data_IF_953218482149
#
_entry.id   IF_953218482149
#
_cell.length_a   1.000
_cell.length_b   1.000
_cell.length_c   1.000
_cell.angle_alpha   90.00
_cell.angle_beta   90.00
_cell.angle_gamma   90.00
#
_symmetry.space_group_name_H-M   'P 1'
#
loop_
_entity.id
_entity.type
_entity.pdbx_description
1 polymer ?
#
# COMPACT_ATOMS: atom_id res chain seq x y z
N UNK A 1 17.61 -56.64 29.91
CA UNK A 1 18.42 -55.77 28.90
C UNK A 1 18.86 -54.96 29.21
N UNK A 2 19.81 -54.50 29.64
CA UNK A 2 20.34 -52.55 29.89
C UNK A 2 21.34 -52.55 28.40
N UNK A 3 20.78 -51.59 27.93
CA UNK A 3 21.16 -51.47 26.98
C UNK A 3 22.75 -50.51 27.09
N UNK A 4 24.05 -50.63 26.66
CA UNK A 4 24.78 -49.87 26.97
C UNK A 4 24.98 -48.95 26.35
N UNK A 5 25.15 -47.65 26.94
CA UNK A 5 24.71 -46.44 26.75
C UNK A 5 25.84 -45.86 25.61
N UNK A 6 26.77 -46.51 25.54
CA UNK A 6 28.10 -46.56 24.44
C UNK A 6 27.57 -47.06 22.75
N UNK A 7 26.31 -48.02 22.99
CA UNK A 7 26.14 -48.51 21.42
C UNK A 7 24.86 -47.33 20.54
N UNK A 8 24.09 -46.55 22.09
CA UNK A 8 23.46 -45.68 21.62
C UNK A 8 23.67 -44.59 20.95
N UNK A 9 25.10 -44.04 21.28
CA UNK A 9 25.81 -42.73 21.40
C UNK A 9 26.31 -42.95 19.92
N UNK A 10 26.78 -44.43 19.85
CA UNK A 10 27.12 -44.40 18.14
C UNK A 10 26.39 -44.86 17.03
N UNK A 11 25.02 -45.25 17.55
CA UNK A 11 24.25 -45.17 16.68
C UNK A 11 23.43 -44.02 16.46
N UNK A 12 23.35 -42.51 17.55
CA UNK A 12 23.14 -41.50 16.98
C UNK A 12 23.78 -40.90 16.30
N UNK A 13 25.36 -40.90 16.68
CA UNK A 13 26.33 -40.28 15.84
C UNK A 13 26.43 -40.32 14.05
N UNK A 14 26.09 -41.90 13.96
CA UNK A 14 26.03 -42.67 12.40
C UNK A 14 24.87 -42.12 11.93
N UNK A 15 23.51 -41.88 12.55
CA UNK A 15 22.43 -41.43 11.73
C UNK A 15 22.07 -39.70 11.59
N UNK A 16 23.07 -39.21 12.58
CA UNK A 16 22.92 -37.94 12.02
C UNK A 16 24.06 -37.44 11.00
N UNK A 17 25.24 -38.29 10.98
CA UNK A 17 26.44 -38.32 9.89
C UNK A 17 25.69 -38.29 8.49
N UNK A 18 24.79 -39.34 8.58
CA UNK A 18 24.19 -40.19 7.41
C UNK A 18 22.71 -38.84 7.13
N UNK A 19 22.53 -38.22 7.36
CA UNK A 19 20.75 -37.03 7.77
C UNK A 19 21.50 -35.85 7.30
N UNK A 20 23.20 -35.41 7.66
CA UNK A 20 23.50 -34.24 6.99
C UNK A 20 24.34 -34.76 5.44
N UNK A 21 25.10 -35.90 5.44
CA UNK A 21 25.42 -36.07 4.02
C UNK A 21 24.30 -36.44 3.16
N UNK A 22 23.00 -36.50 3.65
CA UNK A 22 21.98 -36.94 2.81
C UNK A 22 21.15 -35.32 2.62
N UNK A 23 21.47 -34.29 3.44
CA UNK A 23 20.12 -32.77 3.22
C UNK A 23 21.05 -32.41 2.11
N UNK A 24 20.01 -32.00 1.34
CA UNK A 24 19.84 -30.98 -0.35
C UNK A 24 21.03 -29.29 0.40
N UNK A 25 21.28 -29.08 1.61
CA UNK A 25 22.05 -28.04 2.14
C UNK A 25 22.74 -27.88 1.55
N UNK A 26 23.48 -27.81 0.46
CA UNK A 26 24.90 -27.35 -0.39
C UNK A 26 26.02 -27.01 0.24
N UNK A 27 25.79 -26.58 1.97
CA UNK A 27 26.84 -26.12 2.92
C UNK A 27 27.52 -27.38 3.88
N UNK A 28 26.56 -28.25 4.52
CA UNK A 28 26.81 -28.85 5.10
C UNK A 28 27.42 -30.14 4.91
N UNK A 29 27.67 -30.43 3.89
CA UNK A 29 27.90 -32.16 3.22
C UNK A 29 29.80 -31.39 3.02
N UNK A 30 29.79 -30.31 2.59
CA UNK A 30 30.48 -29.84 2.73
C UNK A 30 32.12 -29.57 3.90
N UNK A 31 31.57 -29.20 4.59
CA UNK A 31 31.99 -29.01 6.28
C UNK A 31 32.13 -30.55 6.79
N UNK A 32 31.46 -31.60 6.72
CA UNK A 32 31.72 -33.01 6.82
C UNK A 32 32.93 -33.59 6.15
N UNK A 33 32.78 -33.55 5.05
CA UNK A 33 33.53 -34.04 3.77
C UNK A 33 35.06 -33.34 3.69
N UNK A 34 35.10 -32.15 3.93
CA UNK A 34 36.58 -31.92 4.14
C UNK A 34 37.94 -31.75 5.54
N UNK A 35 38.87 -32.20 5.34
CA UNK A 35 39.63 -32.33 5.98
C UNK A 35 40.75 -31.33 6.40
N UNK A 36 40.93 -30.47 5.78
CA UNK A 36 41.06 -28.90 6.27
C UNK A 36 40.73 -28.53 7.07
N UNK A 37 41.29 -28.15 8.23
CA UNK A 37 40.15 -26.82 9.32
C UNK A 37 40.10 -25.91 8.91
N UNK A 38 41.11 -24.97 7.83
CA UNK A 38 40.91 -23.57 7.51
C UNK A 38 39.07 -23.39 6.65
N UNK A 39 39.10 -24.68 5.57
CA UNK A 39 38.32 -24.51 4.75
C UNK A 39 36.88 -25.12 5.77
N UNK A 40 36.91 -25.87 6.55
CA UNK A 40 35.84 -26.00 7.57
C UNK A 40 35.15 -25.17 8.59
N UNK A 41 35.89 -23.83 8.49
CA UNK A 41 35.37 -22.98 9.45
C UNK A 41 35.00 -21.52 7.93
N UNK A 42 35.64 -21.52 6.84
CA UNK A 42 35.50 -20.92 5.87
C UNK A 42 33.71 -21.76 6.03
N UNK A 43 33.49 -22.72 5.14
CA UNK A 43 32.57 -23.02 5.16
C UNK A 43 31.37 -22.97 6.64
N UNK A 44 31.73 -22.81 7.27
CA UNK A 44 30.77 -22.59 8.91
C UNK A 44 30.90 -20.89 8.82
N UNK A 45 31.58 -20.31 8.46
CA UNK A 45 31.22 -18.74 8.68
C UNK A 45 29.90 -18.14 7.53
N UNK A 46 30.24 -19.02 6.13
CA UNK A 46 29.43 -18.86 4.97
C UNK A 46 28.27 -19.33 5.37
N UNK A 47 28.07 -20.41 6.03
CA UNK A 47 26.86 -20.87 6.49
C UNK A 47 25.93 -20.18 7.71
N UNK A 48 26.71 -19.95 8.68
CA UNK A 48 26.25 -18.92 9.38
C UNK A 48 25.88 -17.72 8.96
N UNK A 49 26.31 -16.95 7.83
CA UNK A 49 26.38 -15.80 7.63
C UNK A 49 24.87 -16.05 6.59
N UNK A 50 24.59 -16.81 5.72
CA UNK A 50 24.04 -17.39 4.58
C UNK A 50 22.19 -17.24 5.64
N UNK A 51 22.45 -18.16 6.75
CA UNK A 51 21.36 -18.70 7.65
C UNK A 51 20.86 -17.03 8.65
N UNK A 52 21.73 -16.23 9.01
CA UNK A 52 21.50 -15.05 9.59
C UNK A 52 20.65 -14.01 8.81
N UNK A 53 21.10 -13.64 7.63
CA UNK A 53 21.11 -12.99 6.04
C UNK A 53 19.69 -13.43 5.94
N UNK A 54 18.92 -14.90 5.73
CA UNK A 54 17.57 -15.38 5.79
C UNK A 54 16.74 -14.88 6.48
N UNK A 55 17.53 -15.30 7.57
CA UNK A 55 16.09 -14.52 8.88
C UNK A 55 16.03 -13.29 8.84
N UNK A 56 16.99 -12.39 8.45
CA UNK A 56 16.71 -11.40 8.98
C UNK A 56 15.70 -10.47 7.13
N UNK A 57 15.93 -11.16 6.16
CA UNK A 57 15.29 -10.75 4.96
C UNK A 57 13.99 -11.74 4.95
N UNK A 58 13.53 -12.53 5.78
CA UNK A 58 12.28 -13.33 6.34
C UNK A 58 11.52 -12.29 6.93
N UNK A 59 12.35 -11.63 8.70
CA UNK A 59 11.51 -11.09 9.37
C UNK A 59 11.37 -9.62 8.50
N UNK A 60 11.89 -9.10 7.96
CA UNK A 60 11.50 -7.48 6.98
C UNK A 60 10.44 -7.93 6.23
N UNK A 61 10.25 -9.02 5.31
CA UNK A 61 8.88 -9.67 4.76
C UNK A 61 7.78 -9.36 5.23
N UNK A 62 8.16 -10.23 6.62
CA UNK A 62 7.00 -10.00 7.51
C UNK A 62 6.71 -8.71 7.87
N UNK A 63 7.11 -8.01 9.00
CA UNK A 63 7.56 -6.64 9.38
C UNK A 63 7.08 -5.61 7.43
N UNK A 64 7.43 -5.77 6.84
CA UNK A 64 6.57 -5.18 5.20
C UNK A 64 4.63 -5.56 5.47
N UNK A 65 4.65 -6.97 5.36
CA UNK A 65 3.37 -7.51 5.08
C UNK A 65 2.61 -6.86 6.21
N UNK A 66 2.75 -7.35 6.79
CA UNK A 66 1.76 -6.58 8.74
C UNK A 66 1.77 -5.36 8.48
N UNK A 67 2.41 -4.50 7.66
CA UNK A 67 2.25 -3.04 7.92
C UNK A 67 1.03 -2.77 6.60
N UNK A 68 0.70 -3.41 6.21
CA UNK A 68 -0.43 -3.34 5.20
C UNK A 68 -0.12 -2.25 4.39
N UNK A 69 0.15 -1.63 3.71
CA UNK A 69 0.93 -0.46 2.79
C UNK A 69 0.45 -1.02 1.54
N UNK A 70 -0.71 0.05 1.13
CA UNK A 70 -1.39 -0.10 0.13
C UNK A 70 -1.15 0.14 -1.11
N UNK A 71 -0.44 0.10 -2.49
CA UNK A 71 -0.05 0.84 -3.26
C UNK A 71 -0.87 1.20 -4.83
N UNK A 72 -1.95 2.41 -4.89
CA UNK A 72 -2.79 2.72 -5.69
C UNK A 72 -2.29 3.26 -7.00
N UNK A 73 -2.81 2.41 -7.84
CA UNK A 73 -2.60 2.51 -9.23
C UNK A 73 -3.68 3.76 -9.84
N UNK A 74 -3.13 4.57 -10.46
CA UNK A 74 -3.91 5.47 -11.03
C UNK A 74 -3.80 5.37 -12.07
N UNK A 75 -4.76 4.95 -13.13
CA UNK A 75 -4.93 4.83 -13.72
C UNK A 75 -6.10 5.51 -14.69
N UNK A 76 -5.70 6.18 -16.35
CA UNK A 76 -7.01 6.85 -16.77
C UNK A 76 -6.94 5.63 -18.02
N UNK A 77 -8.66 5.28 -17.49
CA UNK A 77 -9.56 4.61 -18.69
C UNK A 77 -10.54 5.69 -19.19
N UNK A 78 -10.77 5.61 -20.54
CA UNK A 78 -11.93 5.56 -21.32
C UNK A 78 -12.77 5.12 -21.64
N UNK A 79 -13.65 5.43 -20.84
CA UNK A 79 -14.88 4.53 -21.20
C UNK A 79 -16.61 5.24 -21.85
N UNK A 80 -17.27 4.27 -22.51
CA UNK A 80 -17.69 4.63 -23.89
C UNK A 80 -18.97 3.74 -23.55
N UNK A 81 -19.87 3.93 -23.25
CA UNK A 81 -20.35 5.44 -22.91
C UNK A 81 -19.99 5.73 -21.14
N UNK A 82 -20.54 7.01 -21.31
CA UNK A 82 -19.61 7.88 -20.24
C UNK A 82 -21.27 8.09 -19.21
N UNK A 83 -21.03 7.56 -18.38
CA UNK A 83 -22.20 7.87 -17.30
C UNK A 83 -22.14 9.17 -16.86
N UNK A 84 -23.68 10.44 -17.36
CA UNK A 84 -23.74 11.46 -16.97
C UNK A 84 -23.39 11.85 -15.60
N UNK A 85 -23.24 12.33 -14.58
CA UNK A 85 -23.59 12.60 -13.18
C UNK A 85 -24.25 13.59 -13.13
N UNK A 86 -25.22 13.62 -11.57
CA UNK A 86 -26.42 13.82 -11.60
C UNK A 86 -25.54 15.33 -11.21
N UNK A 87 -26.10 16.05 -12.00
CA UNK A 87 -26.25 17.47 -11.50
C UNK A 87 -27.41 18.38 -10.80
N UNK A 88 -27.08 18.88 -9.89
CA UNK A 88 -27.99 19.05 -8.98
C UNK A 88 -27.64 21.39 -9.13
N UNK A 89 -28.81 21.56 -9.10
CA UNK A 89 -28.81 23.60 -9.21
C UNK A 89 -29.67 23.59 -8.47
N UNK A 90 -28.86 24.30 -7.40
CA UNK A 90 -29.44 25.29 -6.30
C UNK A 90 -30.14 26.87 -6.64
N UNK A 91 -31.16 27.48 -6.34
CA UNK A 91 -30.93 28.73 -6.44
C UNK A 91 -31.02 29.17 -5.05
N UNK A 92 -29.48 30.31 -5.28
CA UNK A 92 -28.92 31.42 -4.01
C UNK A 92 -29.79 32.01 -3.18
N UNK A 93 -31.20 31.91 -3.13
CA UNK A 93 -31.98 31.93 -2.29
C UNK A 93 -32.41 31.10 -1.20
N UNK A 94 -32.25 30.63 0.15
CA UNK A 94 -32.46 29.62 1.09
C UNK A 94 -34.34 29.68 0.80
N UNK A 95 -34.99 31.30 0.64
CA UNK A 95 -36.58 30.99 0.66
C UNK A 95 -37.05 32.03 -0.53
N UNK A 96 -38.14 32.46 -1.08
CA UNK A 96 -38.42 32.87 -1.88
C UNK A 96 -38.73 34.37 -1.15
N UNK A 97 -39.00 34.67 -0.05
CA UNK A 97 -39.86 35.96 0.29
C UNK A 97 -38.92 37.19 0.14
N UNK A 98 -39.20 37.95 -0.08
CA UNK A 98 -38.74 39.41 -0.10
C UNK A 98 -37.73 39.92 0.67
N UNK A 99 -37.96 39.30 2.17
CA UNK A 99 -37.31 39.75 3.13
C UNK A 99 -35.95 38.87 3.33
N UNK A 100 -36.21 37.83 2.77
CA UNK A 100 -34.47 36.88 2.41
C UNK A 100 -33.82 37.29 1.29
N UNK A 101 -34.25 38.01 0.27
CA UNK A 101 -33.34 38.41 -0.56
C UNK A 101 -32.68 39.89 0.14
N UNK A 102 -33.76 40.97 1.01
CA UNK A 102 -33.46 41.48 1.50
C UNK A 102 -31.99 41.43 2.44
N UNK A 103 -32.21 40.29 3.40
CA UNK A 103 -31.12 39.96 4.17
C UNK A 103 -30.04 39.95 3.82
N UNK A 104 -30.35 38.80 2.41
CA UNK A 104 -29.21 38.03 1.69
C UNK A 104 -28.28 39.42 1.07
N UNK A 105 -28.82 40.66 0.34
CA UNK A 105 -27.57 41.82 -0.03
C UNK A 105 -27.31 42.36 1.39
N UNK A 106 -28.24 43.04 2.59
CA UNK A 106 -27.29 43.26 3.74
C UNK A 106 -26.31 42.67 4.33
N UNK A 107 -26.52 41.66 4.20
CA UNK A 107 -25.17 40.75 5.03
C UNK A 107 -23.85 40.65 4.08
N UNK A 108 -24.28 40.28 2.78
CA UNK A 108 -23.56 40.33 1.35
C UNK A 108 -22.63 41.68 1.51
N UNK A 109 -23.29 42.95 1.40
CA UNK A 109 -22.47 44.36 1.57
C UNK A 109 -21.83 44.42 2.57
N UNK A 110 -22.19 44.40 4.35
CA UNK A 110 -21.60 43.89 5.10
C UNK A 110 -20.54 42.95 5.04
N UNK A 111 -20.47 42.40 4.70
CA UNK A 111 -18.83 41.28 4.66
C UNK A 111 -18.13 41.38 2.94
N UNK A 112 -18.43 42.35 2.40
CA UNK A 112 -17.88 42.70 1.04
C UNK A 112 -17.65 41.78 0.04
N UNK A 113 -18.92 40.96 0.71
CA UNK A 113 -18.90 40.01 -0.47
C UNK A 113 -19.40 40.36 -2.03
N UNK A 114 -18.78 39.96 -2.90
CA UNK A 114 -19.12 40.54 -4.39
C UNK A 114 -19.98 39.23 -5.11
N UNK A 115 -20.94 39.11 -6.20
CA UNK A 115 -21.40 38.33 -6.48
C UNK A 115 -20.63 37.55 -7.71
N UNK A 116 -20.14 36.53 -7.40
CA UNK A 116 -19.46 35.44 -8.17
C UNK A 116 -20.19 34.73 -9.83
N UNK A 117 -21.64 35.06 -9.38
CA UNK A 117 -22.62 34.58 -10.31
C UNK A 117 -23.06 35.78 -11.15
N UNK A 118 -21.86 36.57 -11.59
CA UNK A 118 -22.50 37.95 -12.82
C UNK A 118 -22.95 37.33 -13.76
N UNK A 119 -23.91 37.96 -14.79
CA UNK A 119 -24.17 38.04 -15.97
C UNK A 119 -22.90 37.75 -16.72
N UNK A 120 -21.90 38.40 -16.74
CA UNK A 120 -20.74 38.21 -17.10
C UNK A 120 -20.24 37.13 -17.24
N UNK A 121 -19.89 35.87 -15.75
CA UNK A 121 -19.70 34.91 -15.23
C UNK A 121 -20.28 33.67 -15.96
N UNK A 122 -21.49 34.28 -15.99
CA UNK A 122 -22.60 33.01 -16.66
C UNK A 122 -22.39 33.39 -18.16
N UNK A 123 -22.15 34.32 -19.12
CA UNK A 123 -21.69 34.72 -20.39
C UNK A 123 -20.48 33.72 -20.68
N UNK A 124 -19.68 33.69 -19.82
CA UNK A 124 -18.12 32.90 -19.99
C UNK A 124 -18.46 31.52 -19.47
N UNK A 125 -19.26 31.41 -18.93
CA UNK A 125 -19.64 29.90 -18.38
C UNK A 125 -20.26 29.30 -19.34
N UNK A 126 -21.02 29.25 -19.99
CA UNK A 126 -22.45 29.13 -21.27
C UNK A 126 -21.25 29.41 -22.80
N UNK A 127 -20.75 30.40 -22.55
CA UNK A 127 -19.93 30.62 -24.17
C UNK A 127 -18.59 29.65 -24.23
N UNK A 128 -17.99 29.66 -23.51
CA UNK A 128 -16.38 28.55 -23.59
C UNK A 128 -17.21 27.17 -24.08
N UNK A 129 -16.79 27.09 -25.48
CA UNK A 129 -17.04 25.88 -25.96
C UNK A 129 -15.70 24.44 -25.38
N UNK A 130 -15.64 24.46 -24.47
CA UNK A 130 -14.22 23.74 -24.25
C UNK A 130 -14.89 22.96 -22.40
N UNK A 131 -14.51 21.65 -22.20
CA UNK A 131 -15.26 21.16 -21.10
C UNK A 131 -13.99 20.81 -19.90
N UNK A 132 -14.21 21.99 -18.94
CA UNK A 132 -13.80 21.73 -18.07
C UNK A 132 -14.69 22.79 -16.66
N UNK A 133 -15.29 22.46 -16.17
CA UNK A 133 -16.57 22.56 -15.11
C UNK A 133 -15.86 23.62 -13.74
N UNK A 134 -16.47 24.84 -13.79
CA UNK A 134 -15.81 25.07 -12.43
C UNK A 134 -17.70 25.25 -12.12
N UNK A 135 -18.04 24.26 -11.91
CA UNK A 135 -19.31 24.52 -11.11
C UNK A 135 -18.96 24.16 -9.90
N UNK A 136 -19.74 25.16 -8.90
CA UNK A 136 -19.91 24.46 -7.53
C UNK A 136 -20.86 23.36 -7.43
N UNK A 137 -19.73 21.99 -7.84
CA UNK A 137 -20.61 20.34 -7.68
C UNK A 137 -20.19 20.17 -6.61
N UNK A 138 -21.33 20.35 -5.98
CA UNK A 138 -21.33 19.72 -4.42
C UNK A 138 -21.43 18.32 -5.19
N UNK A 139 -20.97 17.29 -5.62
CA UNK A 139 -20.28 15.94 -5.73
C UNK A 139 -21.16 15.42 -3.88
N UNK A 140 -22.54 15.14 -4.14
CA UNK A 140 -22.48 13.84 -3.01
C UNK A 140 -21.86 13.00 -3.33
N UNK A 141 -20.57 12.57 -2.56
CA UNK A 141 -19.76 11.54 -2.36
C UNK A 141 -20.94 10.72 -1.21
N UNK A 142 -21.79 10.01 -1.60
CA UNK A 142 -21.94 8.73 -0.94
C UNK A 142 -20.87 8.05 -0.33
N UNK A 143 -20.83 7.88 0.67
CA UNK A 143 -20.33 6.54 1.76
C UNK A 143 -20.61 5.71 2.57
#
# INVERSE_FOLDING_TARGET
MSIPKSGLRRKLKNSFKDWILDSTSHGFPKIFKTERLSLKVMWTIGLCISIGFCSYLIARSIMNYVQFGVTTTIRYKTEIPMDLPAVSICQNLMFSTQKSAEFKENVWRKNGIEDIFNSTFLSTFFASNYPYEVFFIKTAQYF
#
